data_IF_240199487822
#
_entry.id   IF_240199487822
#
_cell.length_a   1.000
_cell.length_b   1.000
_cell.length_c   1.000
_cell.angle_alpha   90.00
_cell.angle_beta   90.00
_cell.angle_gamma   90.00
#
_symmetry.space_group_name_H-M   'P 1'
#
loop_
_entity.id
_entity.type
_entity.pdbx_description
1 polymer ?
#
# COMPACT_ATOMS: atom_id res chain seq x y z
N UNK A 1 54.12 -11.21 -35.21
CA UNK A 1 52.60 -12.23 -35.46
C UNK A 1 51.90 -11.98 -34.00
N UNK A 2 52.53 -11.25 -33.05
CA UNK A 2 51.49 -11.50 -31.24
C UNK A 2 50.73 -10.36 -31.39
N UNK A 3 51.92 -8.51 -31.65
CA UNK A 3 50.49 -7.56 -31.80
C UNK A 3 49.67 -7.25 -32.44
N UNK A 4 49.66 -7.93 -34.02
CA UNK A 4 48.48 -8.01 -34.21
C UNK A 4 47.50 -8.98 -34.07
N UNK A 5 47.51 -9.86 -33.63
CA UNK A 5 46.39 -10.55 -33.06
C UNK A 5 45.56 -9.58 -31.80
N UNK A 6 46.65 -8.94 -31.17
CA UNK A 6 46.01 -8.15 -29.78
C UNK A 6 45.24 -7.23 -30.08
N UNK A 7 45.81 -6.20 -31.55
CA UNK A 7 44.58 -5.32 -31.85
C UNK A 7 43.64 -5.56 -32.31
N UNK A 8 43.43 -7.05 -33.25
CA UNK A 8 42.31 -7.39 -34.06
C UNK A 8 41.22 -7.94 -32.71
N UNK A 9 41.50 -7.92 -31.75
CA UNK A 9 40.58 -8.42 -30.41
C UNK A 9 40.11 -7.45 -29.80
N UNK A 10 40.91 -6.08 -29.90
CA UNK A 10 40.44 -4.99 -29.25
C UNK A 10 39.74 -4.24 -30.84
N UNK A 11 39.73 -3.89 -31.16
CA UNK A 11 38.72 -3.45 -32.78
C UNK A 11 37.72 -4.28 -32.62
N UNK A 12 37.20 -5.75 -32.69
CA UNK A 12 36.08 -6.21 -32.35
C UNK A 12 35.67 -6.05 -31.09
N UNK A 13 36.08 -5.65 -30.03
CA UNK A 13 35.09 -5.14 -28.66
C UNK A 13 34.72 -3.55 -29.22
N UNK A 14 35.45 -2.91 -29.86
CA UNK A 14 35.43 -1.36 -29.71
C UNK A 14 34.27 -1.43 -30.79
N UNK A 15 33.81 -2.30 -32.06
CA UNK A 15 32.88 -2.34 -32.58
C UNK A 15 31.40 -3.07 -32.20
N UNK A 16 32.09 -3.88 -31.74
CA UNK A 16 30.23 -4.33 -30.36
C UNK A 16 30.03 -3.38 -29.61
N UNK A 17 30.56 -2.78 -29.05
CA UNK A 17 30.45 -1.54 -28.02
C UNK A 17 29.23 -0.01 -29.00
N UNK A 18 30.24 0.38 -29.79
CA UNK A 18 29.39 0.93 -30.83
C UNK A 18 27.91 0.41 -31.49
N UNK A 19 28.03 -0.74 -31.36
CA UNK A 19 26.89 -0.85 -32.39
C UNK A 19 25.96 -1.24 -30.66
N UNK A 20 26.18 -1.35 -29.89
CA UNK A 20 25.03 -1.05 -28.61
C UNK A 20 24.68 0.56 -28.73
N UNK A 21 25.90 1.59 -28.59
CA UNK A 21 25.43 2.84 -28.18
C UNK A 21 24.59 3.08 -29.29
N UNK A 22 24.86 3.16 -30.25
CA UNK A 22 23.71 2.92 -31.93
C UNK A 22 22.07 2.49 -31.56
N UNK A 23 22.47 0.92 -31.26
CA UNK A 23 21.12 0.51 -30.79
C UNK A 23 20.17 1.08 -29.68
N UNK A 24 20.99 2.08 -28.47
CA UNK A 24 20.10 2.80 -27.49
C UNK A 24 19.82 4.34 -28.34
N UNK A 25 20.61 4.55 -28.90
CA UNK A 25 19.96 5.73 -29.79
C UNK A 25 18.79 5.27 -30.90
N UNK A 26 18.37 4.22 -31.39
CA UNK A 26 16.85 4.06 -32.33
C UNK A 26 15.61 3.99 -30.90
N UNK A 27 15.19 4.83 -30.43
CA UNK A 27 13.93 5.01 -29.65
C UNK A 27 13.31 3.88 -30.38
N UNK A 28 13.13 2.61 -30.84
CA UNK A 28 12.29 1.61 -30.59
C UNK A 28 11.02 1.38 -29.66
N UNK A 29 9.86 1.77 -29.76
CA UNK A 29 8.74 1.19 -29.04
C UNK A 29 9.46 -0.09 -28.51
N UNK A 30 9.97 -0.30 -27.26
CA UNK A 30 9.94 -1.28 -26.79
C UNK A 30 8.93 -1.73 -26.25
N UNK A 31 8.62 -3.05 -26.68
CA UNK A 31 7.96 -4.46 -25.92
C UNK A 31 8.27 -4.47 -24.58
N UNK A 32 7.42 -4.27 -23.63
CA UNK A 32 7.44 -4.33 -22.53
C UNK A 32 8.00 -5.58 -22.12
N UNK A 33 9.29 -5.74 -21.59
CA UNK A 33 10.18 -6.66 -20.90
C UNK A 33 9.90 -5.92 -19.23
N UNK A 34 10.38 -6.58 -18.18
CA UNK A 34 9.92 -6.64 -17.01
C UNK A 34 11.15 -5.41 -16.96
N UNK A 35 11.22 -4.20 -16.01
CA UNK A 35 12.54 -4.01 -15.86
C UNK A 35 13.41 -4.67 -14.78
N UNK A 36 14.77 -5.21 -14.94
CA UNK A 36 15.34 -5.88 -14.08
C UNK A 36 16.53 -4.94 -13.88
N UNK A 37 16.97 -4.59 -12.54
CA UNK A 37 18.04 -4.50 -11.60
C UNK A 37 19.20 -5.27 -11.62
N UNK A 38 20.24 -5.01 -11.50
CA UNK A 38 21.75 -5.87 -11.56
C UNK A 38 21.32 -6.56 -10.27
N UNK A 39 21.55 -7.86 -10.24
CA UNK A 39 22.20 -8.58 -8.89
C UNK A 39 22.84 -8.02 -7.59
N UNK A 40 22.81 -8.30 -6.91
CA UNK A 40 23.79 -7.42 -5.90
C UNK A 40 23.86 -8.19 -4.81
N UNK A 41 24.70 -8.79 -4.29
CA UNK A 41 24.76 -9.55 -2.71
C UNK A 41 26.25 -8.97 -2.33
N UNK A 42 26.34 -8.13 -0.89
CA UNK A 42 27.18 -7.96 -0.02
C UNK A 42 28.02 -8.82 0.42
N UNK A 43 27.38 -10.03 0.14
CA UNK A 43 28.40 -11.06 0.68
C UNK A 43 29.67 -11.45 -0.25
N UNK A 44 29.50 -11.08 -1.55
CA UNK A 44 30.62 -11.16 -2.17
C UNK A 44 31.68 -10.29 -2.54
N UNK A 45 33.22 -10.74 -2.28
CA UNK A 45 34.39 -9.98 -1.92
C UNK A 45 34.52 -8.74 -3.17
N UNK A 46 33.93 -8.75 -4.19
CA UNK A 46 34.22 -7.75 -5.27
C UNK A 46 32.79 -6.53 -5.31
N UNK A 47 31.52 -7.20 -4.31
CA UNK A 47 30.91 -6.49 -4.06
C UNK A 47 30.79 -4.43 -3.86
N UNK A 48 30.66 -3.94 -4.81
CA UNK A 48 30.60 -2.36 -5.27
C UNK A 48 29.13 -1.89 -4.85
N UNK A 49 28.90 -1.19 -3.22
CA UNK A 49 27.52 -0.96 -2.96
C UNK A 49 27.34 0.19 -3.74
N UNK A 50 27.94 1.22 -4.10
CA UNK A 50 28.38 2.50 -4.34
C UNK A 50 28.04 2.33 -6.26
N UNK A 51 28.53 1.73 -6.85
CA UNK A 51 28.33 1.74 -8.15
C UNK A 51 26.88 0.68 -8.27
N UNK A 52 26.87 0.07 -7.23
CA UNK A 52 25.60 -0.46 -7.99
C UNK A 52 24.31 0.32 -7.28
N UNK A 53 24.27 1.06 -6.25
CA UNK A 53 23.45 2.40 -6.09
C UNK A 53 23.57 3.24 -6.97
N UNK A 54 24.18 3.76 -7.25
CA UNK A 54 24.63 4.27 -8.49
C UNK A 54 23.43 3.92 -9.78
N UNK A 55 24.11 3.08 -10.39
CA UNK A 55 23.12 2.22 -11.39
C UNK A 55 21.96 1.66 -11.30
N UNK A 56 21.27 1.79 -9.85
CA UNK A 56 19.85 1.68 -9.60
C UNK A 56 19.18 2.49 -9.67
N UNK A 57 19.71 4.10 -9.06
CA UNK A 57 19.06 4.98 -8.74
C UNK A 57 19.11 5.52 -10.20
N UNK A 58 19.95 5.88 -11.10
CA UNK A 58 19.97 5.79 -12.51
C UNK A 58 18.19 5.05 -13.25
N UNK A 59 18.28 3.31 -12.77
CA UNK A 59 17.75 2.97 -13.71
C UNK A 59 15.70 3.42 -13.27
N UNK A 60 15.51 3.67 -11.83
CA UNK A 60 14.21 3.36 -11.19
C UNK A 60 14.15 5.15 -11.74
N UNK A 61 14.75 6.29 -12.14
CA UNK A 61 14.53 7.15 -12.41
C UNK A 61 14.12 7.21 -13.51
N UNK A 62 15.11 6.59 -14.91
CA UNK A 62 14.54 6.38 -15.59
C UNK A 62 13.34 6.22 -16.49
N UNK A 63 13.09 4.66 -15.63
CA UNK A 63 11.97 3.73 -15.61
C UNK A 63 10.58 4.05 -15.21
N UNK A 64 10.69 5.03 -14.26
CA UNK A 64 9.92 5.55 -13.25
C UNK A 64 9.39 4.38 -12.77
N UNK A 65 10.06 3.75 -11.96
CA UNK A 65 9.52 2.61 -10.68
C UNK A 65 9.13 2.94 -9.49
N UNK A 66 8.07 2.80 -8.94
CA UNK A 66 7.31 3.64 -7.97
C UNK A 66 6.36 2.40 -7.63
N UNK A 67 6.30 2.26 -6.10
CA UNK A 67 5.66 1.22 -5.42
C UNK A 67 5.48 -0.29 -5.74
N UNK A 68 4.50 -0.68 -6.14
CA UNK A 68 4.64 -2.46 -6.22
C UNK A 68 6.23 -2.66 -6.71
N UNK A 69 6.12 -2.56 -8.15
CA UNK A 69 7.01 -2.45 -9.46
C UNK A 69 8.59 -2.28 -8.91
N UNK A 70 8.82 -1.57 -8.13
CA UNK A 70 9.87 -0.98 -7.38
C UNK A 70 10.52 -1.85 -6.24
N UNK A 71 9.65 -2.41 -5.02
CA UNK A 71 9.58 -3.52 -4.54
C UNK A 71 9.93 -5.39 -5.17
N UNK A 72 9.11 -5.23 -6.28
CA UNK A 72 9.22 -6.17 -7.27
C UNK A 72 10.69 -6.56 -7.33
N UNK A 73 11.20 -5.54 -8.23
CA UNK A 73 12.54 -5.61 -8.85
C UNK A 73 13.48 -5.09 -7.85
N UNK A 74 13.60 -4.99 -6.76
CA UNK A 74 14.69 -4.91 -5.61
C UNK A 74 14.96 -6.27 -5.14
N UNK A 75 13.61 -6.87 -5.01
CA UNK A 75 13.38 -8.33 -4.28
C UNK A 75 14.22 -9.55 -5.50
N UNK A 76 14.03 -8.76 -6.60
CA UNK A 76 14.87 -9.90 -7.64
C UNK A 76 16.27 -9.46 -7.45
N UNK A 77 17.08 -8.48 -7.52
CA UNK A 77 18.00 -7.90 -7.71
C UNK A 77 18.74 -8.19 -6.41
N UNK A 78 18.57 -8.46 -4.86
CA UNK A 78 19.10 -8.70 -3.62
C UNK A 78 19.25 -9.72 -3.55
N UNK A 79 20.55 -10.05 -2.98
CA UNK A 79 20.84 -11.82 -2.07
C UNK A 79 21.16 -11.40 -1.11
N UNK A 80 21.31 -12.72 -0.14
CA UNK A 80 21.65 -13.10 1.03
C UNK A 80 21.38 -11.96 2.23
N UNK A 81 22.21 -11.62 2.69
CA UNK A 81 21.93 -10.47 3.70
C UNK A 81 21.01 -9.15 3.00
N UNK A 82 21.00 -8.58 1.82
CA UNK A 82 20.28 -7.98 1.64
C UNK A 82 18.96 -8.10 1.10
N UNK A 83 18.55 -9.43 0.81
CA UNK A 83 17.61 -9.79 0.58
C UNK A 83 16.77 -9.68 1.76
N UNK A 84 17.42 -10.37 3.02
CA UNK A 84 16.71 -9.87 4.36
C UNK A 84 16.32 -8.82 5.14
N UNK A 85 17.67 -7.84 4.97
CA UNK A 85 16.84 -6.63 4.85
C UNK A 85 15.63 -6.36 4.78
N UNK A 86 15.65 -6.24 3.36
CA UNK A 86 14.26 -5.72 2.52
C UNK A 86 13.17 -5.93 3.32
N UNK A 87 12.68 -7.33 3.44
CA UNK A 87 11.86 -8.13 3.87
C UNK A 87 11.26 -7.45 5.40
N UNK A 88 12.68 -7.27 6.57
CA UNK A 88 12.16 -6.53 7.98
C UNK A 88 12.07 -4.98 7.64
N UNK A 89 11.66 -4.77 6.67
CA UNK A 89 11.27 -2.72 6.40
C UNK A 89 9.71 -2.77 6.14
N UNK A 90 9.46 -2.47 7.76
CA UNK A 90 8.23 -2.05 7.57
C UNK A 90 7.43 -1.11 6.76
N UNK A 91 6.53 -1.03 5.93
CA UNK A 91 5.91 0.10 5.28
C UNK A 91 5.47 0.88 6.48
N UNK A 92 5.92 2.01 6.64
CA UNK A 92 5.43 3.43 7.41
C UNK A 92 4.22 3.24 7.18
N UNK A 93 3.69 2.89 8.04
CA UNK A 93 2.18 3.20 8.47
C UNK A 93 1.59 4.51 7.53
N UNK A 94 1.18 4.28 6.41
CA UNK A 94 0.29 5.66 6.49
C UNK A 94 -0.22 6.00 7.61
N UNK A 95 -0.27 7.53 8.36
CA UNK A 95 -0.75 8.11 8.94
C UNK A 95 -2.18 8.13 8.86
N UNK A 96 -3.21 6.60 8.73
CA UNK A 96 -4.47 6.80 8.62
C UNK A 96 -5.13 7.73 9.60
N UNK A 97 -6.48 8.54 9.39
CA UNK A 97 -7.15 9.72 9.76
C UNK A 97 -7.79 8.41 10.85
N UNK A 98 -7.93 8.64 12.23
CA UNK A 98 -8.35 7.70 13.55
C UNK A 98 -9.65 7.24 12.38
N UNK A 99 -9.89 6.32 12.12
CA UNK A 99 -10.90 5.28 11.77
C UNK A 99 -12.37 5.28 12.73
N UNK A 100 -13.36 5.70 12.19
CA UNK A 100 -14.88 5.41 13.04
C UNK A 100 -14.37 4.32 14.35
N UNK A 101 -14.18 3.52 13.48
CA UNK A 101 -14.43 2.17 14.51
C UNK A 101 -13.22 1.57 14.71
N UNK A 102 -12.15 2.07 14.85
CA UNK A 102 -10.94 1.86 16.14
C UNK A 102 -10.94 1.20 17.14
N UNK A 103 -10.70 0.37 17.88
CA UNK A 103 -11.20 -0.35 19.17
C UNK A 103 -9.98 1.23 20.05
N UNK A 104 -10.65 1.86 20.32
CA UNK A 104 -10.19 2.81 21.53
C UNK A 104 -10.87 4.00 21.10
N UNK A 105 -11.85 4.05 19.78
CA UNK A 105 -12.37 5.45 19.87
C UNK A 105 -14.23 5.18 20.65
N UNK A 106 -14.02 5.45 22.02
CA UNK A 106 -15.07 5.36 22.16
C UNK A 106 -16.19 6.55 21.65
N UNK A 107 -16.31 7.18 20.85
CA UNK A 107 -17.42 8.13 20.53
C UNK A 107 -18.28 7.91 21.76
N UNK A 108 -18.43 9.22 22.79
CA UNK A 108 -19.16 9.22 23.34
C UNK A 108 -20.67 9.37 23.24
N UNK A 109 -21.24 8.08 23.29
CA UNK A 109 -22.68 8.15 23.01
C UNK A 109 -23.60 9.00 23.94
N UNK A 110 -23.98 9.95 23.35
CA UNK A 110 -25.11 10.53 24.21
C UNK A 110 -26.46 10.21 23.62
N UNK A 111 -27.46 9.94 24.57
CA UNK A 111 -28.78 10.19 24.68
C UNK A 111 -29.51 11.09 23.30
N UNK A 112 -29.95 10.61 22.02
CA UNK A 112 -30.41 11.96 21.36
C UNK A 112 -31.74 12.13 21.97
N UNK A 113 -32.54 11.75 23.05
CA UNK A 113 -33.83 11.99 23.90
C UNK A 113 -33.32 13.48 24.22
N UNK A 114 -32.46 13.75 25.13
CA UNK A 114 -31.81 14.50 26.30
C UNK A 114 -30.68 14.95 26.31
N UNK A 115 -29.67 14.64 24.94
CA UNK A 115 -28.16 14.89 25.16
C UNK A 115 -27.26 14.27 26.37
N UNK A 116 -27.56 13.34 26.94
CA UNK A 116 -26.74 13.04 28.30
C UNK A 116 -25.82 12.04 27.55
N UNK A 117 -24.85 12.21 27.99
CA UNK A 117 -23.82 10.80 27.85
C UNK A 117 -24.23 9.28 28.98
N UNK A 118 -24.85 9.96 29.95
CA UNK A 118 -24.70 8.60 30.80
C UNK A 118 -25.55 7.37 30.52
N UNK A 119 -26.59 7.28 29.25
CA UNK A 119 -27.70 6.44 29.16
C UNK A 119 -27.67 6.88 27.61
N UNK A 120 -28.24 5.53 27.12
CA UNK A 120 -29.02 5.44 25.59
C UNK A 120 -30.81 5.46 25.48
N UNK A 121 -31.32 5.97 24.54
CA UNK A 121 -32.15 6.81 24.35
C UNK A 121 -33.80 5.61 25.37
N UNK A 122 -33.30 4.16 25.20
CA UNK A 122 -33.86 3.29 26.33
C UNK A 122 -33.76 3.50 27.61
N UNK A 123 -32.83 4.03 27.96
CA UNK A 123 -33.36 4.35 29.83
C UNK A 123 -33.65 5.87 29.77
N UNK A 124 -34.09 6.18 28.49
CA UNK A 124 -34.12 8.12 29.00
C UNK A 124 -35.63 8.21 29.89
N UNK A 125 -35.50 8.65 31.54
CA UNK A 125 -36.67 9.36 31.89
C UNK A 125 -37.55 10.08 31.36
N UNK A 126 -36.68 10.57 30.14
CA UNK A 126 -37.94 11.98 29.80
C UNK A 126 -38.68 11.44 28.41
N UNK A 127 -38.16 10.28 27.34
CA UNK A 127 -38.66 9.87 26.90
C UNK A 127 -40.08 9.25 26.79
N UNK A 128 -41.14 9.38 27.42
CA UNK A 128 -42.21 8.93 28.21
C UNK A 128 -42.72 10.39 28.65
N UNK A 129 -42.33 11.29 28.71
CA UNK A 129 -42.48 12.29 28.97
C UNK A 129 -43.53 13.50 28.06
N UNK A 130 -42.84 13.18 26.84
CA UNK A 130 -43.96 13.42 25.46
C UNK A 130 -45.26 13.45 25.83
N UNK A 131 -46.29 13.14 26.37
CA UNK A 131 -46.89 13.36 26.51
C UNK A 131 -47.89 13.72 28.01
N UNK A 132 -48.41 15.10 27.49
CA UNK A 132 -49.39 15.78 28.54
C UNK A 132 -49.83 17.24 27.81
N UNK A 133 -49.71 17.74 26.29
CA UNK A 133 -49.87 18.71 25.83
C UNK A 133 -51.37 18.16 25.28
N UNK A 134 -52.69 17.87 25.76
CA UNK A 134 -53.58 17.77 24.91
C UNK A 134 -54.08 18.13 23.99
N UNK A 135 -53.08 18.58 22.93
CA UNK A 135 -53.99 19.40 21.44
C UNK A 135 -55.38 18.74 21.41
N UNK A 136 -56.40 19.63 20.81
CA UNK A 136 -57.73 18.85 20.87
C UNK A 136 -57.92 18.74 19.38
N UNK A 137 -57.43 17.00 19.13
CA UNK A 137 -57.94 16.39 17.77
C UNK A 137 -56.27 15.79 17.36
N UNK A 138 -55.78 15.11 18.54
CA UNK A 138 -55.49 13.87 17.79
C UNK A 138 -55.93 12.60 17.38
N UNK A 139 -56.37 12.59 16.21
CA UNK A 139 -56.22 11.20 15.40
C UNK A 139 -55.19 10.02 15.64
N UNK A 140 -55.74 8.56 15.91
CA UNK A 140 -54.78 7.85 16.24
C UNK A 140 -54.53 7.65 15.08
N UNK A 141 -53.06 7.80 14.87
CA UNK A 141 -51.97 7.58 13.91
C UNK A 141 -51.56 5.89 14.17
N UNK A 142 -51.59 5.25 12.89
CA UNK A 142 -51.23 4.06 12.42
C UNK A 142 -50.28 3.86 12.94
N UNK A 143 -50.24 2.50 13.88
CA UNK A 143 -48.99 1.93 14.46
C UNK A 143 -48.30 1.06 13.01
N UNK A 144 -46.90 1.43 13.39
CA UNK A 144 -46.31 1.23 12.06
C UNK A 144 -45.35 -0.05 12.72
N UNK A 145 -45.56 -0.79 12.56
CA UNK A 145 -44.54 -2.14 13.08
C UNK A 145 -43.03 -1.83 11.69
N UNK A 146 -42.16 -2.04 12.81
CA UNK A 146 -40.64 -1.59 12.15
C UNK A 146 -39.68 -3.13 12.04
N UNK A 147 -39.89 -3.71 11.01
CA UNK A 147 -39.42 -4.97 11.25
C UNK A 147 -37.77 -4.68 11.73
N UNK A 148 -37.73 -5.09 12.86
CA UNK A 148 -36.45 -5.70 13.14
C UNK A 148 -36.19 -7.03 13.15
N UNK A 149 -34.87 -7.25 12.23
CA UNK A 149 -34.17 -8.06 12.04
C UNK A 149 -33.93 -9.06 13.33
N UNK A 150 -34.63 -10.09 12.95
CA UNK A 150 -34.51 -11.17 13.92
C UNK A 150 -32.86 -11.69 14.04
N UNK A 151 -32.53 -11.15 15.09
CA UNK A 151 -31.31 -11.62 15.38
C UNK A 151 -31.45 -13.33 16.21
N UNK A 152 -31.17 -14.28 14.73
CA UNK A 152 -30.96 -15.73 15.36
C UNK A 152 -29.91 -15.57 16.41
N UNK A 153 -30.97 -15.98 17.43
CA UNK A 153 -30.43 -16.54 18.89
C UNK A 153 -30.26 -17.99 18.52
N UNK A 154 -28.84 -18.26 17.71
CA UNK A 154 -28.08 -19.85 18.08
C UNK A 154 -27.91 -19.80 19.13
N UNK A 155 -28.33 -20.49 20.35
CA UNK A 155 -28.29 -20.62 21.55
C UNK A 155 -27.86 -21.86 21.01
N UNK A 156 -26.71 -22.32 21.21
CA UNK A 156 -25.77 -23.36 21.77
C UNK A 156 -26.69 -23.85 22.94
N UNK A 157 -26.94 -25.64 22.88
CA UNK A 157 -27.42 -26.24 23.77
C UNK A 157 -25.98 -27.28 24.41
#
# INVERSE_FOLDING_TARGET
>A
MMFEQMSLFSSGMEAMLQRITESMSVHRPSQSSPTRLVNFDPDEPEADVVSWCTLSEMIIEQKKLDGVDLILTLTHSLKARAATCLTKIQPAKPEQPPHPWAPGSRLQVSCYVCGDASHVASGCSMRYKKKNVTAPGAVAGPTRDVNVCSRASVCYR
#
